data_IF_401148777526
#
_entry.id   IF_401148777526
#
_cell.length_a   1.000
_cell.length_b   1.000
_cell.length_c   1.000
_cell.angle_alpha   90.00
_cell.angle_beta   90.00
_cell.angle_gamma   90.00
#
_symmetry.space_group_name_H-M   'P 1'
#
loop_
_entity.id
_entity.type
_entity.pdbx_description
1 polymer ?
#
# COMPACT_ATOMS: atom_id res chain seq x y z
N UNK A 1 -3.26 -15.05 -8.77
CA UNK A 1 -2.64 -13.83 -9.65
C UNK A 1 -1.35 -14.03 -10.36
N UNK A 2 -1.21 -13.66 -11.25
CA UNK A 2 0.34 -13.65 -11.85
C UNK A 2 0.76 -12.51 -12.23
N UNK A 3 2.04 -12.17 -12.44
CA UNK A 3 3.01 -10.90 -12.30
C UNK A 3 3.84 -11.33 -13.41
N UNK A 4 4.15 -10.23 -14.15
CA UNK A 4 5.24 -10.36 -14.57
C UNK A 4 6.26 -9.03 -14.84
N UNK A 5 7.58 -8.30 -15.11
CA UNK A 5 8.07 -7.97 -15.42
C UNK A 5 8.62 -7.96 -16.86
N UNK A 6 8.52 -7.44 -17.77
CA UNK A 6 8.98 -7.58 -19.48
C UNK A 6 8.52 -9.40 -19.32
N UNK A 7 9.55 -10.20 -19.20
CA UNK A 7 9.46 -11.27 -20.33
C UNK A 7 9.59 -12.24 -18.80
N UNK A 8 10.06 -11.78 -17.13
CA UNK A 8 10.20 -12.56 -16.61
C UNK A 8 9.05 -13.09 -15.64
N UNK A 9 8.62 -13.64 -15.34
CA UNK A 9 7.45 -14.40 -14.73
C UNK A 9 7.90 -14.39 -12.75
N UNK A 10 7.24 -13.09 -12.17
CA UNK A 10 7.58 -12.81 -10.85
C UNK A 10 6.60 -13.55 -10.08
N UNK A 11 5.37 -13.78 -10.05
CA UNK A 11 4.33 -14.26 -9.26
C UNK A 11 3.57 -15.36 -10.14
N UNK A 12 3.72 -16.54 -9.88
CA UNK A 12 3.78 -17.61 -10.79
C UNK A 12 2.12 -18.38 -9.97
N UNK A 13 0.67 -18.20 -10.35
CA UNK A 13 -0.66 -18.48 -9.28
C UNK A 13 -0.78 -18.31 -8.14
N UNK A 14 -0.65 -17.48 -7.46
CA UNK A 14 -0.30 -17.28 -6.72
C UNK A 14 -2.31 -16.56 -6.41
N UNK A 15 -2.80 -17.98 -5.38
CA UNK A 15 -4.01 -17.21 -4.52
C UNK A 15 -4.02 -17.39 -3.08
N UNK A 16 -4.29 -15.90 -2.60
CA UNK A 16 -3.81 -16.01 -0.95
C UNK A 16 -5.06 -15.32 -0.41
N UNK A 17 -5.32 -15.32 0.81
CA UNK A 17 -6.40 -14.05 1.63
C UNK A 17 -5.35 -13.93 2.59
N UNK A 18 -5.83 -13.01 3.03
CA UNK A 18 -5.54 -12.24 4.34
C UNK A 18 -6.80 -11.93 5.31
N UNK A 19 -7.04 -12.55 6.48
CA UNK A 19 -8.33 -12.18 7.28
C UNK A 19 -7.67 -10.21 7.91
N UNK A 20 -8.80 -9.98 8.50
CA UNK A 20 -8.95 -8.98 8.94
C UNK A 20 -8.63 -8.72 10.45
N UNK A 21 -7.76 -7.65 11.00
CA UNK A 21 -6.95 -7.38 11.67
C UNK A 21 -6.11 -8.41 12.95
N UNK A 22 -5.49 -9.31 11.45
CA UNK A 22 -4.37 -10.20 11.85
C UNK A 22 -3.42 -9.62 11.15
N UNK A 23 -1.93 -10.21 12.00
CA UNK A 23 -0.97 -9.83 11.24
C UNK A 23 -0.50 -11.21 10.56
N UNK A 24 0.06 -11.14 9.44
CA UNK A 24 0.08 -12.19 8.57
C UNK A 24 1.85 -11.90 8.17
N UNK A 25 2.84 -12.87 8.75
CA UNK A 25 4.25 -12.97 8.07
C UNK A 25 3.93 -13.80 6.94
N UNK A 26 5.12 -13.12 5.62
CA UNK A 26 5.53 -14.05 4.58
C UNK A 26 6.71 -14.35 4.71
N UNK A 27 7.09 -15.77 4.30
CA UNK A 27 8.23 -16.37 4.84
C UNK A 27 8.46 -16.85 3.65
N UNK A 28 9.96 -17.11 3.37
CA UNK A 28 10.25 -17.78 2.26
C UNK A 28 11.96 -16.84 1.68
N UNK A 29 13.17 -17.98 1.26
CA UNK A 29 14.06 -16.98 0.29
C UNK A 29 14.00 -16.03 -0.27
N UNK A 30 15.22 -15.48 -0.59
CA UNK A 30 15.32 -14.16 -1.23
C UNK A 30 14.70 -14.15 -2.60
N UNK A 31 14.26 -13.07 -2.96
CA UNK A 31 13.78 -13.66 -4.72
C UNK A 31 12.62 -14.12 -5.03
N UNK A 32 12.14 -14.93 -3.83
CA UNK A 32 10.83 -15.57 -4.18
C UNK A 32 9.80 -14.76 -4.38
N UNK A 33 9.91 -13.52 -4.18
CA UNK A 33 8.14 -12.44 -5.22
C UNK A 33 7.78 -12.11 -3.41
N UNK A 34 7.97 -12.43 -2.04
CA UNK A 34 7.54 -11.46 -1.78
C UNK A 34 7.20 -10.35 -1.57
N UNK A 35 8.00 -9.68 -1.87
CA UNK A 35 7.73 -8.23 -1.98
C UNK A 35 6.99 -7.81 -3.17
N UNK A 36 7.41 -8.74 -4.17
CA UNK A 36 6.67 -7.92 -5.18
C UNK A 36 5.11 -8.11 -4.75
N UNK A 37 4.61 -9.34 -4.20
CA UNK A 37 3.05 -9.01 -3.75
C UNK A 37 2.72 -8.22 -2.99
N UNK A 38 3.34 -7.88 -1.82
CA UNK A 38 3.47 -6.76 -1.36
C UNK A 38 3.11 -5.50 -1.75
N UNK A 39 4.25 -5.14 -2.62
CA UNK A 39 4.09 -4.11 -4.15
C UNK A 39 2.59 -3.98 -4.74
N UNK A 40 1.87 -5.32 -4.98
CA UNK A 40 1.22 -5.56 -5.74
C UNK A 40 -0.51 -4.97 -4.87
N UNK A 41 -0.58 -5.08 -3.43
CA UNK A 41 -1.52 -4.84 -2.71
C UNK A 41 -1.71 -3.49 -3.03
N UNK A 42 -1.06 -2.31 -2.73
CA UNK A 42 -1.00 -1.52 -3.14
C UNK A 42 -0.61 -0.71 -4.03
N UNK A 43 -0.57 -1.15 -5.18
CA UNK A 43 -0.13 -0.98 -6.72
C UNK A 43 1.26 -0.47 -7.37
N UNK A 44 2.03 -0.46 -6.05
CA UNK A 44 3.43 -0.01 -6.64
C UNK A 44 4.37 -0.41 -7.20
N UNK A 45 3.80 -1.73 -8.02
CA UNK A 45 4.08 -2.24 -9.55
C UNK A 45 3.46 -1.52 -10.49
N UNK A 46 2.49 -0.77 -10.56
CA UNK A 46 2.19 0.05 -11.31
C UNK A 46 3.29 1.18 -12.30
N UNK A 47 4.13 0.83 -10.88
CA UNK A 47 5.38 2.24 -11.45
C UNK A 47 6.52 1.58 -12.57
N UNK A 48 6.99 0.31 -12.28
CA UNK A 48 7.59 -0.53 -13.46
C UNK A 48 7.39 -0.79 -14.62
N UNK A 49 8.01 -0.12 -15.43
CA UNK A 49 7.97 -0.39 -16.95
C UNK A 49 7.89 -1.79 -16.96
N UNK A 50 6.99 -2.32 -17.86
CA UNK A 50 6.83 -3.67 -18.52
C UNK A 50 5.98 -4.31 -17.38
N UNK A 51 5.51 -3.85 -16.38
CA UNK A 51 4.78 -4.95 -15.27
C UNK A 51 3.84 -5.18 -15.62
N UNK A 52 3.28 -6.49 -16.10
CA UNK A 52 1.90 -6.99 -16.32
C UNK A 52 1.10 -7.87 -15.20
N UNK A 53 0.01 -7.72 -14.95
CA UNK A 53 -0.42 -8.30 -13.54
C UNK A 53 -2.11 -8.84 -14.28
N UNK A 54 -2.02 -10.33 -13.92
CA UNK A 54 -3.46 -11.37 -14.65
C UNK A 54 -3.93 -12.10 -13.35
N UNK A 55 -5.35 -11.70 -13.01
CA UNK A 55 -6.03 -12.48 -12.08
C UNK A 55 -6.57 -11.13 -11.16
N UNK A 56 -7.69 -11.29 -9.92
CA UNK A 56 -8.04 -10.42 -9.11
C UNK A 56 -7.13 -10.58 -8.13
N UNK A 57 -7.49 -9.05 -7.40
CA UNK A 57 -6.80 -8.89 -5.99
C UNK A 57 -7.78 -7.52 -5.66
N UNK A 58 -8.75 -8.64 -5.05
CA UNK A 58 -10.00 -7.84 -3.97
C UNK A 58 -9.46 -7.50 -2.58
N UNK A 59 -9.80 -6.17 -2.22
CA UNK A 59 -10.27 -5.74 -1.06
C UNK A 59 -11.36 -4.97 -0.76
N UNK A 60 -11.88 -5.79 0.19
CA UNK A 60 -13.23 -5.80 1.00
C UNK A 60 -14.37 -5.81 -0.43
N UNK A 61 -14.00 -7.12 -1.40
CA UNK A 61 -14.82 -7.19 -2.42
C UNK A 61 -14.71 -6.77 -3.91
N UNK A 62 -14.13 -5.70 -3.68
CA UNK A 62 -13.50 -4.98 -4.46
C UNK A 62 -12.21 -4.99 -5.14
N UNK A 63 -12.13 -5.01 -6.93
CA UNK A 63 -10.75 -5.84 -7.47
C UNK A 63 -10.26 -3.63 -7.63
N UNK A 64 -9.47 -4.29 -7.12
CA UNK A 64 -8.05 -2.62 -6.95
C UNK A 64 -7.30 -2.35 -8.34
N UNK A 65 -7.42 -3.73 -9.11
CA UNK A 65 -7.02 -3.52 -10.60
C UNK A 65 -8.12 -3.11 -11.58
N UNK A 66 -9.63 -3.33 -11.20
CA UNK A 66 -10.55 -2.87 -11.86
C UNK A 66 -11.45 -1.62 -11.78
N UNK A 67 -10.79 -0.47 -11.82
CA UNK A 67 -10.90 0.66 -11.86
C UNK A 67 -11.18 1.76 -10.67
N UNK A 68 -10.66 0.89 -9.57
CA UNK A 68 -10.17 1.98 -8.23
C UNK A 68 -9.33 2.77 -8.01
N UNK A 69 -9.82 3.99 -8.07
CA UNK A 69 -9.05 5.11 -7.96
C UNK A 69 -7.44 4.56 -6.80
N UNK A 70 -6.68 4.68 -7.64
CA UNK A 70 -4.86 4.13 -6.76
C UNK A 70 -4.73 5.31 -5.85
N UNK A 71 -5.30 6.68 -5.67
CA UNK A 71 -5.08 7.16 -4.13
C UNK A 71 -5.80 7.46 -3.32
N UNK A 72 -6.57 6.87 -3.45
CA UNK A 72 -7.85 6.72 -2.23
C UNK A 72 -7.61 4.95 -1.86
N UNK A 73 -6.92 3.85 -3.22
CA UNK A 73 -6.11 2.77 -2.58
C UNK A 73 -5.21 2.62 -1.54
N UNK A 74 -4.18 3.80 -1.67
CA UNK A 74 -3.14 4.08 -1.21
C UNK A 74 -3.12 4.85 0.28
N UNK A 75 -4.58 5.39 0.16
CA UNK A 75 -4.95 6.03 1.55
C UNK A 75 -5.35 4.91 2.50
N UNK A 76 -5.99 3.95 2.17
CA UNK A 76 -6.55 2.31 2.76
C UNK A 76 -5.28 1.93 3.26
N UNK A 77 -3.85 1.37 2.47
CA UNK A 77 -3.32 0.85 2.02
C UNK A 77 -1.78 1.43 2.32
N UNK A 78 -1.80 1.67 3.68
CA UNK A 78 -0.17 2.15 3.84
C UNK A 78 0.99 1.16 3.15
N UNK A 79 2.31 1.30 3.11
CA UNK A 79 3.34 0.88 2.69
C UNK A 79 4.40 1.06 3.59
N UNK A 80 5.53 0.13 4.07
CA UNK A 80 6.34 0.90 5.36
C UNK A 80 7.47 -0.16 4.11
N UNK A 81 8.80 0.78 3.45
CA UNK A 81 9.73 0.21 2.60
C UNK A 81 10.96 -0.16 3.92
N UNK A 82 11.50 -1.42 3.39
CA UNK A 82 12.81 -1.45 4.25
C UNK A 82 14.15 -0.58 4.22
N UNK A 83 14.03 0.10 3.60
CA UNK A 83 15.02 1.29 3.52
C UNK A 83 14.21 2.82 3.52
N UNK A 84 14.24 3.48 4.14
CA UNK A 84 13.52 4.88 5.07
C UNK A 84 14.48 5.49 4.04
N UNK A 85 13.16 6.67 3.30
CA UNK A 85 13.64 7.60 2.42
C UNK A 85 13.35 8.80 2.78
N UNK A 86 13.25 9.54 3.57
CA UNK A 86 12.69 10.91 4.52
C UNK A 86 12.61 11.77 3.19
N UNK A 87 11.72 12.56 3.23
CA UNK A 87 11.90 13.87 2.65
C UNK A 87 13.20 14.85 2.61
N UNK A 88 13.38 15.38 1.89
CA UNK A 88 14.66 16.58 2.52
C UNK A 88 14.20 17.91 3.67
N UNK A 89 13.36 17.45 4.19
CA UNK A 89 13.12 18.39 5.65
C UNK A 89 12.76 18.05 6.70
N UNK A 90 12.47 18.35 7.71
CA UNK A 90 12.73 18.64 8.94
C UNK A 90 11.82 17.12 9.51
N UNK A 91 12.39 16.53 10.38
CA UNK A 91 11.65 15.24 11.05
C UNK A 91 10.34 14.92 11.04
N UNK A 92 9.88 16.63 11.95
CA UNK A 92 8.18 16.76 12.16
C UNK A 92 7.70 17.26 10.54
N UNK A 93 8.29 17.86 10.10
CA UNK A 93 7.49 18.05 8.13
C UNK A 93 7.22 16.59 7.32
N UNK A 94 8.51 15.92 7.82
CA UNK A 94 7.90 14.66 7.14
C UNK A 94 6.74 13.67 7.80
N UNK A 95 6.54 13.89 9.39
CA UNK A 95 5.43 12.84 9.95
C UNK A 95 4.31 13.88 9.76
N UNK A 96 4.14 14.85 9.68
CA UNK A 96 3.07 15.97 9.10
C UNK A 96 2.53 15.81 7.58
N UNK A 97 3.68 15.46 6.86
CA UNK A 97 3.43 15.30 5.63
C UNK A 97 1.86 14.51 4.92
N UNK A 98 1.77 13.72 5.83
CA UNK A 98 0.60 12.93 5.33
C UNK A 98 -0.83 13.18 5.95
N UNK A 99 -1.21 13.35 7.22
CA UNK A 99 -2.09 13.68 7.76
C UNK A 99 -2.69 15.45 7.20
N UNK A 100 -1.73 16.04 6.63
CA UNK A 100 -1.81 17.76 6.71
C UNK A 100 -2.51 17.90 5.17
N UNK A 101 -3.59 18.60 5.00
CA UNK A 101 -3.85 19.20 3.78
C UNK A 101 -3.24 20.31 3.03
N UNK A 102 -2.52 20.06 2.15
CA UNK A 102 -1.90 20.85 1.09
C UNK A 102 -1.83 22.38 1.60
N UNK A 103 -3.11 22.26 1.77
CA UNK A 103 -4.22 23.72 1.84
C UNK A 103 -3.79 24.42 2.95
N UNK A 104 -3.39 23.90 4.29
CA UNK A 104 -3.41 24.27 5.69
C UNK A 104 -1.63 24.51 6.10
N UNK A 105 -0.76 24.17 4.83
CA UNK A 105 0.52 24.42 5.13
C UNK A 105 0.96 25.69 5.49
N UNK A 106 0.02 27.18 4.96
CA UNK A 106 0.37 28.56 5.34
C UNK A 106 0.03 28.81 6.23
N UNK A 107 -0.24 28.30 7.53
CA UNK A 107 -0.62 29.11 8.73
C UNK A 107 -1.32 28.43 9.84
N UNK A 108 -0.97 27.97 11.13
CA UNK A 108 -1.82 28.05 12.16
C UNK A 108 -2.39 26.66 12.57
N UNK A 109 -2.05 26.15 13.21
CA UNK A 109 -2.67 25.39 14.74
C UNK A 109 -2.58 24.32 14.27
N UNK A 110 -1.82 23.63 14.04
CA UNK A 110 -1.57 22.05 14.37
C UNK A 110 -1.46 21.06 15.43
N UNK A 111 -1.26 21.74 16.34
CA UNK A 111 -1.64 21.34 17.90
C UNK A 111 -2.63 20.53 18.50
N UNK A 112 -4.03 21.03 17.29
CA UNK A 112 -5.40 20.10 17.53
C UNK A 112 -5.36 19.14 16.78
N UNK A 113 -4.33 18.89 15.98
CA UNK A 113 -4.76 17.41 15.17
C UNK A 113 -3.79 16.38 16.08
N UNK A 114 -3.12 16.76 16.91
CA UNK A 114 -2.34 15.95 17.61
C UNK A 114 -3.07 15.78 19.27
N UNK A 115 -3.87 16.48 19.37
CA UNK A 115 -5.16 16.50 20.79
C UNK A 115 -6.19 15.67 20.33
N UNK A 116 -6.58 15.23 18.69
CA UNK A 116 -7.67 14.52 18.97
C UNK A 116 -7.15 12.53 18.80
N UNK A 117 -7.39 11.89 19.23
CA UNK A 117 -7.04 10.44 19.08
C UNK A 117 -7.48 10.11 18.09
N UNK A 118 -6.41 9.87 16.84
CA UNK A 118 -6.60 9.43 15.46
C UNK A 118 -7.76 8.35 15.19
N UNK A 119 -8.99 8.91 14.78
CA UNK A 119 -10.26 8.25 14.86
C UNK A 119 -10.10 7.68 13.75
N UNK A 120 -9.02 7.69 12.97
CA UNK A 120 -9.17 6.54 11.39
C UNK A 120 -9.08 5.31 12.54
N UNK A 121 -10.31 4.90 12.26
CA UNK A 121 -10.30 3.27 12.90
C UNK A 121 -9.75 2.93 11.17
N UNK A 122 -8.75 1.63 11.12
CA UNK A 122 -8.92 1.09 10.04
C UNK A 122 -9.93 0.28 10.19
N UNK A 123 -10.13 0.69 8.65
CA UNK A 123 -11.75 0.07 8.08
C UNK A 123 -10.67 -1.50 7.64
N UNK A 124 -11.14 -2.67 8.46
CA UNK A 124 -10.16 -3.95 8.19
C UNK A 124 -10.48 -4.47 6.99
N UNK A 125 -9.56 -4.19 6.49
CA UNK A 125 -9.94 -4.97 4.74
C UNK A 125 -9.73 -6.62 4.89
N UNK A 126 -10.90 -7.18 3.71
CA UNK A 126 -10.23 -8.89 3.52
C UNK A 126 -9.60 -8.54 2.41
N UNK A 127 -8.43 -9.64 2.26
CA UNK A 127 -7.91 -9.68 1.27
C UNK A 127 -7.88 -10.45 0.40
N UNK A 128 -8.59 -10.65 -0.92
CA UNK A 128 -8.34 -12.33 -1.86
C UNK A 128 -7.70 -11.46 -2.79
N UNK A 129 -7.51 -12.59 -3.79
CA UNK A 129 -6.08 -13.34 -4.79
C UNK A 129 -6.65 -14.22 -5.56
N UNK A 130 -7.28 -14.01 -6.80
CA UNK A 130 -7.64 -15.07 -7.59
C UNK A 130 -7.53 -15.00 -9.40
#
# INVERSE_FOLDING_TARGET
MHLHYGDYHALRGVSISFSDREITALIGPSGCGKSTLLKSLNRMNDLVDGCRIQGRVLLDGQDIYGGMDVNLLRKRVGMVFQKPNPFPMSVYDNIAYGPVPMESRTGGSWTRLWSSPCGMRPSGGKWRTG
#
